data_IF_513992977354
#
_entry.id   IF_513992977354
#
_cell.length_a   1.000
_cell.length_b   1.000
_cell.length_c   1.000
_cell.angle_alpha   90.00
_cell.angle_beta   90.00
_cell.angle_gamma   90.00
#
_symmetry.space_group_name_H-M   'P 1'
#
loop_
_entity.id
_entity.type
_entity.pdbx_description
1 polymer ?
#
# COMPACT_ATOMS: atom_id res chain seq x y z
N UNK A 1 -9.85 -8.78 -10.04
CA UNK A 1 -8.98 -7.38 -10.11
C UNK A 1 -8.61 -6.83 -8.66
N UNK A 2 -9.83 -6.35 -8.29
CA UNK A 2 -10.13 -5.84 -7.10
C UNK A 2 -9.49 -6.47 -5.39
N UNK A 3 -9.78 -7.73 -5.12
CA UNK A 3 -9.27 -8.78 -4.54
C UNK A 3 -8.08 -8.87 -4.42
N UNK A 4 -7.35 -9.47 -5.73
CA UNK A 4 -5.97 -9.64 -6.13
C UNK A 4 -5.13 -8.59 -5.86
N UNK A 5 -5.51 -7.45 -6.38
CA UNK A 5 -4.86 -5.86 -5.96
C UNK A 5 -4.73 -5.54 -4.32
N UNK A 6 -5.78 -5.80 -3.73
CA UNK A 6 -5.55 -5.46 -2.35
C UNK A 6 -4.79 -6.31 -1.58
N UNK A 7 -4.62 -7.74 -1.96
CA UNK A 7 -4.08 -8.66 -1.21
C UNK A 7 -2.34 -8.79 -1.58
N UNK A 8 -2.19 -8.27 -2.90
CA UNK A 8 -0.91 -8.51 -3.13
C UNK A 8 -0.53 -6.50 -3.18
N UNK A 9 -0.75 -5.45 -2.77
CA UNK A 9 -0.51 -4.14 -2.72
C UNK A 9 1.07 -4.16 -1.75
N UNK A 10 1.27 -4.74 -0.79
CA UNK A 10 2.61 -5.14 -0.58
C UNK A 10 3.30 -5.95 -0.63
N UNK A 11 3.42 -6.87 -1.59
CA UNK A 11 4.19 -7.83 -1.59
C UNK A 11 5.81 -7.39 -2.07
N UNK A 12 5.73 -6.62 -2.33
CA UNK A 12 7.04 -5.87 -2.54
C UNK A 12 7.87 -5.54 -1.05
N UNK A 13 7.18 -6.03 -0.08
CA UNK A 13 7.74 -5.57 1.80
C UNK A 13 7.65 -7.03 1.85
N UNK A 14 7.93 -8.31 1.43
CA UNK A 14 8.12 -9.61 1.87
C UNK A 14 9.26 -9.76 2.13
N UNK A 15 9.79 -10.71 3.43
CA UNK A 15 11.17 -11.13 3.54
C UNK A 15 11.92 -11.44 2.71
N UNK A 16 12.01 -12.18 1.26
CA UNK A 16 12.40 -12.37 0.36
C UNK A 16 12.37 -11.80 -0.75
N UNK A 17 12.43 -10.23 -0.59
CA UNK A 17 12.07 -9.70 -1.34
C UNK A 17 12.31 -7.85 -1.04
N UNK A 18 12.90 -7.78 0.28
CA UNK A 18 13.21 -6.77 0.99
C UNK A 18 14.63 -6.47 0.11
N UNK A 19 15.42 -6.70 -0.03
CA UNK A 19 16.50 -6.16 -1.44
C UNK A 19 16.73 -5.29 -1.88
N UNK A 20 15.27 -4.69 -2.62
CA UNK A 20 14.94 -3.93 -3.50
C UNK A 20 14.28 -2.85 -3.10
N UNK A 21 14.37 -2.65 -1.74
CA UNK A 21 13.61 -1.57 -0.39
C UNK A 21 14.42 -0.23 -0.95
N UNK A 22 15.95 -1.01 -0.86
CA UNK A 22 16.87 -0.14 -0.56
C UNK A 22 17.71 0.47 -2.13
N UNK A 23 17.13 -0.15 -3.17
CA UNK A 23 17.34 0.46 -4.75
C UNK A 23 16.49 0.88 -5.34
N UNK A 24 14.89 0.45 -5.05
CA UNK A 24 13.79 1.12 -5.41
C UNK A 24 12.32 1.22 -4.48
N UNK A 25 11.38 2.04 -5.19
CA UNK A 25 10.09 2.25 -4.21
C UNK A 25 9.65 0.83 -4.16
N UNK A 26 9.30 0.00 -2.99
CA UNK A 26 8.96 -1.49 -2.64
C UNK A 26 7.32 -1.39 -3.81
N UNK A 27 6.60 -0.13 -3.81
CA UNK A 27 5.44 -0.24 -4.61
C UNK A 27 5.52 -0.62 -6.27
N UNK A 28 6.81 0.26 -6.66
CA UNK A 28 6.85 -0.40 -8.23
C UNK A 28 7.21 -1.68 -8.10
N UNK A 29 8.31 -1.99 -7.28
CA UNK A 29 8.73 -3.61 -7.15
C UNK A 29 7.80 -4.36 -6.91
N UNK A 30 6.97 -4.33 -5.90
CA UNK A 30 5.75 -4.97 -5.73
C UNK A 30 5.11 -4.91 -6.83
N UNK A 31 4.49 -3.87 -7.53
CA UNK A 31 3.52 -3.83 -8.67
C UNK A 31 4.02 -4.79 -10.06
N UNK A 32 5.49 -5.29 -10.23
CA UNK A 32 6.16 -5.76 -11.18
C UNK A 32 6.06 -6.91 -10.78
N UNK A 33 6.35 -7.53 -9.60
CA UNK A 33 6.24 -8.89 -8.76
C UNK A 33 4.88 -9.56 -9.00
N UNK A 34 3.75 -8.53 -8.74
CA UNK A 34 2.38 -8.79 -9.00
C UNK A 34 1.99 -9.71 -9.99
N UNK A 35 2.66 -8.46 -11.47
CA UNK A 35 1.95 -8.67 -12.64
C UNK A 35 2.96 -10.25 -12.91
N UNK A 36 4.11 -10.50 -12.51
CA UNK A 36 4.70 -11.75 -13.51
C UNK A 36 4.38 -12.58 -12.36
N UNK A 37 3.75 -12.54 -10.63
CA UNK A 37 3.20 -13.61 -10.19
C UNK A 37 1.98 -13.56 -11.12
N UNK A 38 0.88 -13.24 -11.18
CA UNK A 38 -0.45 -13.36 -11.80
C UNK A 38 -0.16 -13.88 -13.34
N UNK A 39 0.73 -13.09 -14.04
CA UNK A 39 0.88 -14.62 -15.04
C UNK A 39 1.21 -15.55 -15.11
N UNK A 40 2.53 -16.10 -14.00
CA UNK A 40 2.75 -17.75 -13.63
C UNK A 40 1.92 -18.08 -13.06
N UNK A 41 0.34 -17.92 -12.95
CA UNK A 41 -0.87 -18.23 -12.75
C UNK A 41 -1.94 -18.21 -14.02
N UNK A 42 -1.20 -18.59 -15.52
CA UNK A 42 -2.29 -18.16 -16.31
C UNK A 42 -3.38 -17.36 -16.23
N UNK A 43 -2.91 -16.12 -15.42
CA UNK A 43 -4.25 -15.14 -15.25
C UNK A 43 -3.88 -13.99 -17.08
N UNK A 44 -5.14 -13.94 -17.49
CA UNK A 44 -4.48 -12.77 -18.43
C UNK A 44 -3.65 -11.37 -18.13
N UNK A 45 -3.02 -11.36 -19.27
CA UNK A 45 -1.84 -10.20 -19.78
C UNK A 45 -2.61 -9.00 -19.30
N UNK A 46 -3.68 -8.41 -19.77
CA UNK A 46 -4.57 -7.39 -19.55
C UNK A 46 -4.87 -7.17 -17.88
N UNK A 47 -5.31 -8.48 -17.29
CA UNK A 47 -5.40 -8.27 -15.65
C UNK A 47 -4.41 -7.99 -15.12
N UNK A 48 -3.16 -8.85 -15.17
CA UNK A 48 -2.43 -8.55 -14.54
C UNK A 48 -1.59 -7.58 -14.48
N UNK A 49 -1.37 -6.73 -16.00
CA UNK A 49 -1.03 -5.58 -15.97
C UNK A 49 -1.91 -4.39 -15.04
N UNK A 50 -3.09 -4.10 -15.04
CA UNK A 50 -3.76 -3.54 -14.67
C UNK A 50 -4.04 -3.65 -13.00
N UNK A 51 -3.56 -5.03 -12.53
CA UNK A 51 -3.58 -5.13 -10.66
C UNK A 51 -1.58 -4.18 -10.48
N UNK A 52 -0.36 -5.06 -11.33
CA UNK A 52 0.78 -4.17 -11.10
C UNK A 52 0.82 -3.14 -11.14
N UNK A 53 0.00 -1.81 -12.21
CA UNK A 53 0.08 -0.70 -12.40
C UNK A 53 -0.96 -0.35 -10.65
N UNK A 54 -1.85 -1.14 -10.32
CA UNK A 54 -2.32 -0.58 -9.08
C UNK A 54 -1.77 -0.45 -8.36
N UNK A 55 -0.85 -1.56 -7.99
CA UNK A 55 -0.02 -1.37 -7.39
C UNK A 55 1.03 -0.80 -7.13
N UNK A 56 1.77 -0.50 -8.04
CA UNK A 56 3.19 0.51 -8.22
C UNK A 56 2.80 2.01 -8.32
N UNK A 57 1.51 1.97 -7.86
CA UNK A 57 0.57 3.53 -7.62
C UNK A 57 0.10 3.78 -6.50
N UNK A 58 0.18 2.42 -5.67
CA UNK A 58 -0.96 2.55 -4.58
C UNK A 58 -0.90 3.96 -3.42
N UNK A 59 0.64 3.95 -3.07
CA UNK A 59 0.96 5.50 -2.07
C UNK A 59 1.15 6.60 -2.69
N UNK A 60 0.08 6.91 -3.42
CA UNK A 60 -0.51 7.94 -4.26
C UNK A 60 -1.39 8.57 -3.24
N UNK A 61 -1.17 9.53 -2.95
CA UNK A 61 -2.45 10.40 -1.80
C UNK A 61 -3.80 10.76 -2.71
N UNK A 62 -3.65 10.73 -4.22
CA UNK A 62 -5.01 10.69 -5.03
C UNK A 62 -4.53 10.45 -6.62
N UNK A 63 -5.54 9.43 -6.60
CA UNK A 63 -5.27 8.94 -8.04
C UNK A 63 -6.43 8.95 -8.60
N UNK A 64 -6.85 9.79 -9.91
CA UNK A 64 -8.08 10.17 -10.43
C UNK A 64 -8.74 9.28 -11.08
N UNK A 65 -9.38 8.30 -10.77
CA UNK A 65 -10.26 7.20 -11.72
C UNK A 65 -9.86 7.25 -13.36
N UNK A 66 -10.46 8.65 -14.08
CA UNK A 66 -10.44 8.85 -15.47
C UNK A 66 -9.36 8.74 -15.57
N UNK A 67 -8.16 8.86 -15.20
CA UNK A 67 -7.00 8.59 -15.37
C UNK A 67 -5.76 7.21 -15.06
N UNK A 68 -6.15 6.48 -14.11
CA UNK A 68 -5.71 5.61 -13.58
C UNK A 68 -6.32 3.81 -13.57
N UNK A 69 -8.13 4.24 -13.51
CA UNK A 69 -8.91 3.33 -13.17
C UNK A 69 -9.07 3.17 -12.11
N UNK A 70 -10.25 2.32 -12.20
CA UNK A 70 -10.97 2.14 -10.64
C UNK A 70 -10.12 1.57 -9.19
N UNK A 71 -9.86 0.50 -9.98
CA UNK A 71 -8.14 -0.63 -9.53
C UNK A 71 -7.09 -0.10 -8.57
N UNK A 72 -6.95 1.04 -9.16
CA UNK A 72 -5.67 1.91 -8.62
C UNK A 72 -6.17 2.66 -7.54
N UNK A 73 -7.42 3.31 -7.87
CA UNK A 73 -8.00 4.20 -7.32
C UNK A 73 -8.37 3.84 -6.20
N UNK A 74 -9.11 2.82 -5.59
CA UNK A 74 -9.80 1.98 -4.24
C UNK A 74 -8.30 1.43 -4.20
N UNK A 75 -7.10 1.11 -4.10
CA UNK A 75 -6.34 0.56 -3.75
C UNK A 75 -5.29 1.13 -3.29
N UNK A 76 -5.27 2.79 -3.66
CA UNK A 76 -4.60 3.66 -3.07
C UNK A 76 -5.47 4.14 -1.81
N UNK A 77 -6.38 4.56 -2.05
CA UNK A 77 -8.03 4.90 -1.40
C UNK A 77 -7.88 4.10 -0.22
N UNK A 78 -7.54 3.21 0.01
CA UNK A 78 -7.35 1.80 0.73
C UNK A 78 -6.40 1.60 1.46
N UNK A 79 -5.04 1.84 1.18
CA UNK A 79 -3.60 2.12 1.67
C UNK A 79 -3.81 3.30 2.64
N UNK A 80 -4.18 4.54 1.85
CA UNK A 80 -4.20 5.99 2.66
C UNK A 80 -5.20 5.74 4.05
N UNK A 81 -6.09 5.08 3.46
CA UNK A 81 -7.21 4.85 4.75
C UNK A 81 -6.74 4.09 5.45
N UNK A 82 -5.71 3.07 5.51
CA UNK A 82 -5.00 2.23 6.36
C UNK A 82 -4.14 3.22 6.92
N UNK A 83 -3.05 3.18 6.14
CA UNK A 83 -1.59 4.30 6.65
C UNK A 83 -2.54 5.56 7.70
N UNK A 84 -3.26 6.16 6.93
CA UNK A 84 -2.91 7.47 7.77
C UNK A 84 -4.81 8.02 8.47
N UNK A 85 -5.52 6.82 8.54
CA UNK A 85 -6.80 7.13 8.94
C UNK A 85 -7.57 7.81 8.13
N UNK A 86 -7.41 8.46 6.68
CA UNK A 86 -8.25 9.12 5.87
C UNK A 86 -9.13 8.26 5.47
N UNK A 87 -10.63 9.34 5.52
CA UNK A 87 -11.78 8.54 5.50
C UNK A 87 -12.32 7.18 6.33
N UNK A 88 -11.88 7.13 7.62
CA UNK A 88 -11.87 5.98 8.22
C UNK A 88 -12.98 6.53 8.76
N UNK A 89 -13.75 8.04 8.90
CA UNK A 89 -14.89 8.62 9.29
C UNK A 89 -15.79 7.78 9.01
N UNK A 90 -15.95 7.77 7.40
CA UNK A 90 -17.04 7.25 6.27
C UNK A 90 -16.87 6.11 6.67
N UNK A 91 -16.75 5.29 7.03
CA UNK A 91 -16.41 3.83 7.47
C UNK A 91 -17.50 3.71 8.89
N UNK A 92 -18.72 2.52 8.27
CA UNK A 92 -19.56 2.27 9.65
C UNK A 92 -19.00 1.81 10.49
N UNK A 93 -18.81 1.99 11.95
CA UNK A 93 -18.38 1.24 13.48
C UNK A 93 -18.59 -0.08 13.36
N UNK A 94 -19.71 -0.53 13.12
CA UNK A 94 -19.97 -1.97 12.90
C UNK A 94 -19.06 -2.39 12.10
N UNK A 95 -18.37 -2.17 10.83
CA UNK A 95 -17.68 -2.38 9.91
C UNK A 95 -16.61 -2.53 10.35
N UNK A 96 -15.97 -1.66 11.27
CA UNK A 96 -14.27 -1.08 11.49
C UNK A 96 -13.99 -2.09 12.71
N UNK A 97 -15.01 -2.46 13.38
CA UNK A 97 -14.97 -3.49 14.33
C UNK A 97 -14.68 -4.46 14.35
N UNK A 98 -15.98 -5.28 13.16
CA UNK A 98 -15.62 -6.61 12.90
C UNK A 98 -14.14 -6.75 12.04
N UNK A 99 -13.61 -5.98 11.14
CA UNK A 99 -12.74 -5.46 10.50
C UNK A 99 -11.43 -5.69 11.49
N UNK A 100 -11.31 -5.11 12.42
CA UNK A 100 -9.85 -4.97 13.45
C UNK A 100 -10.19 -6.43 14.15
N UNK A 101 -11.13 -7.09 14.69
CA UNK A 101 -11.49 -8.12 14.96
C UNK A 101 -10.96 -9.48 14.40
N UNK A 102 -11.58 -9.44 13.34
CA UNK A 102 -11.20 -10.26 12.27
C UNK A 102 -10.06 -10.58 12.26
N UNK A 103 -8.99 -8.71 11.80
CA UNK A 103 -7.31 -8.45 11.20
C UNK A 103 -7.49 -7.96 11.94
N UNK A 104 -6.37 -8.04 13.07
CA UNK A 104 -5.64 -7.18 14.13
C UNK A 104 -4.75 -6.16 13.52
N UNK A 105 -4.50 -4.89 13.95
CA UNK A 105 -3.60 -3.89 13.14
C UNK A 105 -2.30 -4.79 13.70
N UNK A 106 -1.65 -5.64 12.97
CA UNK A 106 -0.42 -5.87 12.90
C UNK A 106 0.86 -4.70 13.69
N UNK A 107 2.37 -5.16 13.31
CA UNK A 107 3.13 -4.45 13.82
C UNK A 107 3.91 -3.96 12.23
N UNK A 108 3.08 -3.62 11.15
CA UNK A 108 3.78 -3.09 9.96
C UNK A 108 3.95 -1.48 10.11
N UNK A 109 3.15 -0.69 10.95
CA UNK A 109 3.29 0.69 11.02
C UNK A 109 5.03 0.99 11.75
N UNK A 110 5.05 -0.09 13.08
CA UNK A 110 6.28 0.12 13.35
C UNK A 110 7.48 -0.27 12.22
N UNK A 111 7.24 -1.46 11.91
CA UNK A 111 8.32 -2.31 10.88
C UNK A 111 8.34 -1.50 9.46
N UNK A 112 7.47 -0.73 8.85
CA UNK A 112 7.87 0.21 8.32
C UNK A 112 8.52 1.76 8.78
N UNK A 113 8.12 2.27 9.84
CA UNK A 113 9.13 3.38 10.70
C UNK A 113 10.65 2.53 10.88
N UNK A 114 11.18 1.56 11.68
CA UNK A 114 11.39 0.87 11.91
C UNK A 114 12.94 0.86 10.65
N UNK A 115 12.61 1.07 9.48
CA UNK A 115 13.78 0.63 8.66
C UNK A 115 14.49 2.20 8.27
N UNK A 116 15.51 1.92 8.94
CA UNK A 116 16.40 3.25 8.64
C UNK A 116 17.03 3.71 7.23
N UNK A 117 16.81 2.52 6.25
CA UNK A 117 17.39 2.56 5.05
C UNK A 117 16.25 2.29 4.37
N UNK A 118 15.63 4.09 3.66
CA UNK A 118 14.63 3.86 2.95
C UNK A 118 15.03 4.25 1.08
N UNK A 119 15.22 4.02 0.49
CA UNK A 119 15.56 3.81 -0.90
C UNK A 119 15.16 5.86 -1.26
N UNK A 120 16.29 6.29 -1.52
CA UNK A 120 16.18 7.96 -1.71
C UNK A 120 15.05 8.03 -2.71
N UNK A 121 14.40 9.15 -2.54
CA UNK A 121 13.38 9.50 -3.71
C UNK A 121 12.53 8.44 -3.93
N UNK A 122 12.47 7.59 -2.93
CA UNK A 122 10.95 6.53 -2.98
C UNK A 122 9.37 7.45 -2.28
N UNK A 123 8.49 6.89 -2.76
CA UNK A 123 7.91 7.52 -1.73
C UNK A 123 7.80 7.37 -0.50
N UNK A 124 8.03 6.64 0.11
CA UNK A 124 7.59 6.44 1.51
C UNK A 124 9.15 7.15 2.16
N UNK A 125 10.39 7.79 1.20
CA UNK A 125 11.03 8.71 1.75
C UNK A 125 10.82 10.20 1.46
N UNK A 126 9.70 10.48 0.82
CA UNK A 126 9.20 11.57 0.27
C UNK A 126 8.60 12.04 1.37
N UNK A 127 7.17 10.72 1.55
CA UNK A 127 6.45 10.75 2.74
C UNK A 127 6.89 11.18 4.34
N UNK A 128 7.88 10.36 4.16
CA UNK A 128 8.65 10.78 5.67
C UNK A 128 9.75 12.06 5.84
N UNK A 129 9.83 12.76 4.79
CA UNK A 129 10.58 14.04 4.69
C UNK A 129 9.41 15.23 4.70
N UNK A 130 8.32 14.92 3.76
CA UNK A 130 7.16 15.68 3.68
C UNK A 130 6.41 15.82 5.74
N UNK A 131 6.58 14.93 6.29
CA UNK A 131 6.17 14.86 7.52
C UNK A 131 7.28 15.63 8.46
N UNK A 132 8.32 15.88 8.32
CA UNK A 132 9.09 16.65 9.32
C UNK A 132 10.11 15.01 9.92
N UNK A 133 10.22 14.35 9.23
CA UNK A 133 10.64 12.69 10.34
C UNK A 133 9.74 12.37 11.48
N UNK A 134 8.57 13.14 11.49
CA UNK A 134 7.67 12.78 12.90
C UNK A 134 6.90 11.90 11.92
N UNK A 135 6.97 10.30 11.92
CA UNK A 135 6.11 9.14 11.88
C UNK A 135 5.32 9.35 12.81
N UNK A 136 5.54 9.55 13.90
CA UNK A 136 5.05 8.86 15.22
C UNK A 136 3.64 9.74 15.44
N UNK A 137 3.22 11.20 14.96
CA UNK A 137 2.18 11.85 15.16
C UNK A 137 1.31 11.88 13.96
N UNK A 138 1.35 11.40 12.82
CA UNK A 138 0.54 11.17 11.84
C UNK A 138 -0.10 10.01 11.95
N UNK A 139 0.40 8.85 12.77
CA UNK A 139 0.15 7.29 12.42
C UNK A 139 -0.62 6.94 13.52
N UNK A 140 -0.28 7.72 14.65
CA UNK A 140 -0.82 7.04 16.46
C UNK A 140 -2.05 7.77 16.85
N UNK A 141 -2.68 8.60 16.23
CA UNK A 141 -4.42 9.39 16.15
C UNK A 141 -5.09 8.08 16.04
N UNK A 142 -5.65 7.73 16.81
CA UNK A 142 -6.90 7.09 17.46
C UNK A 142 -7.37 5.92 16.96
N UNK A 143 -7.30 4.76 16.83
CA UNK A 143 -8.59 3.60 17.41
C UNK A 143 -8.67 3.90 18.78
N UNK A 144 -9.68 4.37 19.24
CA UNK A 144 -10.02 3.98 20.12
C UNK A 144 -11.59 4.20 20.11
#
# INVERSE_FOLDING_TARGET
>A
MYFSAAILHDIGLTESRISPLTQCCFAVSGGHQAHDFLLSKDHPAAKAQIVGDAISAHLNLHLPVRKYGEVASLVAKGAVCDLFGFEKRKLPEKFKSELLRAYPAGDLQAALLSKEELAPGSRLDFGRKLSGGLPERIWIHDIK
#
